data_IF_203734910338
#
_entry.id   IF_203734910338
#
_cell.length_a   1.000
_cell.length_b   1.000
_cell.length_c   1.000
_cell.angle_alpha   90.00
_cell.angle_beta   90.00
_cell.angle_gamma   90.00
#
_symmetry.space_group_name_H-M   'P 1'
#
loop_
_entity.id
_entity.type
_entity.pdbx_description
1 polymer ?
#
# COMPACT_ATOMS: atom_id res chain seq x y z
N UNK A 1 23.94 -21.04 10.06
CA UNK A 1 24.77 -19.41 9.51
C UNK A 1 23.31 -18.53 9.54
N UNK A 2 22.55 -18.15 10.45
CA UNK A 2 21.46 -16.97 10.45
C UNK A 2 21.28 -16.10 11.62
N UNK A 3 22.23 -16.12 11.93
CA UNK A 3 22.08 -15.06 13.50
C UNK A 3 22.32 -13.50 13.08
N UNK A 4 23.32 -13.11 12.08
CA UNK A 4 23.90 -11.71 11.61
C UNK A 4 22.83 -11.66 10.56
N UNK A 5 22.22 -12.13 9.82
CA UNK A 5 21.52 -11.64 8.82
C UNK A 5 20.27 -10.99 8.56
N UNK A 6 20.11 -12.11 9.86
CA UNK A 6 18.53 -11.68 10.35
C UNK A 6 18.41 -10.24 10.96
N UNK A 7 19.51 -9.84 11.59
CA UNK A 7 19.40 -8.29 12.35
C UNK A 7 19.64 -7.09 11.18
N UNK A 8 20.24 -7.21 10.20
CA UNK A 8 20.52 -6.29 9.22
C UNK A 8 19.93 -6.49 8.03
N UNK A 9 19.10 -7.47 7.91
CA UNK A 9 17.72 -7.58 7.34
C UNK A 9 16.39 -7.32 8.02
N UNK A 10 16.23 -7.21 9.09
CA UNK A 10 15.27 -6.61 9.87
C UNK A 10 15.25 -5.39 9.75
N UNK A 11 16.55 -4.81 9.76
CA UNK A 11 16.55 -2.85 10.00
C UNK A 11 16.20 -2.32 8.46
N UNK A 12 16.61 -3.25 7.65
CA UNK A 12 16.53 -3.06 6.30
C UNK A 12 15.22 -2.82 5.65
N UNK A 13 14.36 -3.69 6.46
CA UNK A 13 13.40 -4.25 6.43
C UNK A 13 12.32 -2.95 6.73
N UNK A 14 12.89 -2.82 8.16
CA UNK A 14 11.91 -1.61 9.23
C UNK A 14 12.17 -0.63 8.45
N UNK A 15 13.59 -0.49 7.85
CA UNK A 15 13.84 1.39 7.25
C UNK A 15 13.18 1.16 5.49
N UNK A 16 12.89 0.43 5.17
CA UNK A 16 12.23 0.44 4.08
C UNK A 16 10.64 0.29 3.85
N UNK A 17 10.30 -0.65 4.92
CA UNK A 17 8.82 0.06 5.30
C UNK A 17 8.41 1.39 5.80
N UNK A 18 9.49 2.11 6.74
CA UNK A 18 9.23 3.40 7.22
C UNK A 18 9.45 4.46 5.42
N UNK A 19 10.26 4.20 5.13
CA UNK A 19 10.43 4.76 4.04
C UNK A 19 9.14 4.96 2.84
N UNK A 20 8.42 3.74 2.57
CA UNK A 20 7.53 3.32 2.16
C UNK A 20 6.32 4.35 2.39
N UNK A 21 6.42 3.44 4.17
CA UNK A 21 5.05 4.81 4.87
C UNK A 21 5.31 6.44 4.39
N UNK A 22 6.43 7.05 4.55
CA UNK A 22 6.87 8.41 4.41
C UNK A 22 6.43 8.64 2.77
N UNK A 23 6.70 7.90 1.87
CA UNK A 23 6.28 8.17 0.56
C UNK A 23 5.17 7.98 0.44
N UNK A 24 4.25 7.33 0.79
CA UNK A 24 2.91 6.61 0.74
C UNK A 24 2.25 7.88 1.40
N UNK A 25 2.54 8.39 2.37
CA UNK A 25 1.83 9.46 3.13
C UNK A 25 1.95 11.00 2.80
N UNK A 26 3.21 10.92 1.90
CA UNK A 26 3.57 12.49 1.17
C UNK A 26 2.59 12.31 -0.21
N UNK A 27 2.66 11.30 -1.05
CA UNK A 27 1.86 11.22 -2.38
C UNK A 27 0.13 11.24 -1.92
N UNK A 28 -0.49 10.30 -0.82
CA UNK A 28 -1.74 10.55 -0.14
C UNK A 28 -2.33 12.18 -0.30
N UNK A 29 -1.58 13.05 0.74
CA UNK A 29 -1.18 13.96 1.23
C UNK A 29 -1.30 14.90 -0.34
N UNK A 30 -0.62 14.84 -0.96
CA UNK A 30 -0.40 15.65 -1.94
C UNK A 30 -1.78 15.61 -3.05
N UNK A 31 -2.08 14.32 -3.37
CA UNK A 31 -2.84 13.86 -4.24
C UNK A 31 -4.31 14.78 -3.92
N UNK A 32 -4.84 14.88 -2.68
CA UNK A 32 -5.76 15.10 -1.47
C UNK A 32 -6.02 16.83 -1.94
N UNK A 33 -4.81 17.44 -1.16
CA UNK A 33 -4.89 18.57 -1.36
C UNK A 33 -4.96 19.43 -3.15
N UNK A 34 -4.33 18.30 -3.90
CA UNK A 34 -4.12 18.69 -5.37
C UNK A 34 -5.81 18.85 -6.08
N UNK A 35 -6.44 17.85 -5.09
CA UNK A 35 -7.72 17.40 -5.96
C UNK A 35 -9.18 18.38 -5.32
N UNK A 36 -8.85 18.40 -3.66
CA UNK A 36 -9.89 18.89 -3.06
C UNK A 36 -9.84 20.31 -2.66
N UNK A 37 -8.37 21.00 -2.43
CA UNK A 37 -8.04 22.26 -2.52
C UNK A 37 -7.29 22.49 -0.64
N UNK A 38 -7.78 21.49 -0.47
CA UNK A 38 -8.00 21.49 1.60
C UNK A 38 -6.58 20.20 1.84
N UNK A 39 -6.29 20.78 3.05
CA UNK A 39 -5.33 19.76 3.82
C UNK A 39 -6.34 18.52 4.18
N UNK A 40 -5.91 17.54 3.87
CA UNK A 40 -6.06 15.98 4.59
C UNK A 40 -6.24 16.01 5.72
N UNK A 41 -7.50 15.36 6.08
CA UNK A 41 -7.86 15.12 7.47
C UNK A 41 -6.55 14.32 8.20
N UNK A 42 -5.52 15.38 8.65
CA UNK A 42 -4.53 14.48 9.11
C UNK A 42 -5.02 13.07 10.04
N UNK A 43 -6.04 13.12 11.06
CA UNK A 43 -5.90 12.11 11.77
C UNK A 43 -8.03 12.22 11.70
N UNK A 44 -8.37 10.81 10.79
CA UNK A 44 -10.00 11.19 10.21
C UNK A 44 -10.30 10.44 11.84
N UNK A 45 -9.95 10.30 12.82
CA UNK A 45 -10.46 9.70 14.16
C UNK A 45 -10.50 11.14 14.93
N UNK A 46 -9.68 11.92 14.44
CA UNK A 46 -10.33 13.58 15.29
C UNK A 46 -11.50 13.80 15.05
N UNK A 47 -11.94 14.14 16.23
CA UNK A 47 -13.57 14.79 16.74
C UNK A 47 -13.73 16.06 16.00
N UNK A 48 -12.53 16.59 15.47
CA UNK A 48 -12.60 17.70 14.89
C UNK A 48 -13.23 17.84 13.35
N UNK A 49 -13.04 16.70 12.88
CA UNK A 49 -13.04 16.55 11.09
C UNK A 49 -15.03 16.02 11.37
N UNK A 50 -15.71 17.06 9.66
CA UNK A 50 -16.31 16.56 9.38
C UNK A 50 -16.75 15.27 9.09
N UNK A 51 -17.31 14.60 10.00
CA UNK A 51 -17.70 12.68 9.81
C UNK A 51 -17.55 12.97 8.25
N UNK A 52 -18.32 13.42 7.57
CA UNK A 52 -17.96 13.57 5.70
C UNK A 52 -17.01 13.07 5.43
N UNK A 53 -16.35 13.80 5.77
CA UNK A 53 -14.88 14.82 5.04
C UNK A 53 -14.13 13.01 5.92
N UNK A 54 -14.10 12.87 6.89
CA UNK A 54 -13.61 11.45 7.43
C UNK A 54 -13.86 10.41 6.64
N UNK A 55 -15.26 10.31 6.30
CA UNK A 55 -15.65 8.76 5.12
C UNK A 55 -15.35 9.35 4.01
N UNK A 56 -15.74 10.44 3.60
CA UNK A 56 -15.29 10.54 2.24
C UNK A 56 -13.49 9.98 1.58
N UNK A 57 -12.71 10.36 2.91
CA UNK A 57 -11.18 10.00 2.82
C UNK A 57 -11.14 8.83 2.82
N UNK A 58 -11.72 8.26 3.37
CA UNK A 58 -11.54 6.61 4.10
C UNK A 58 -12.14 6.12 2.47
N UNK A 59 -13.15 6.17 1.98
CA UNK A 59 -13.79 5.75 0.87
C UNK A 59 -12.28 5.68 -0.42
N UNK A 60 -11.68 7.03 -0.70
CA UNK A 60 -11.22 7.00 -1.12
C UNK A 60 -10.24 6.34 -1.44
N UNK A 61 -9.38 6.55 -0.34
CA UNK A 61 -7.85 6.24 -0.19
C UNK A 61 -8.09 4.44 0.46
N UNK A 62 -9.01 3.67 0.72
CA UNK A 62 -9.04 2.44 0.73
C UNK A 62 -9.44 2.01 -0.94
N UNK A 63 -10.47 2.42 -1.41
CA UNK A 63 -10.19 1.80 -2.43
C UNK A 63 -8.79 2.20 -3.48
N UNK A 64 -8.32 3.62 -3.68
CA UNK A 64 -6.83 3.28 -4.20
C UNK A 64 -6.17 2.03 -3.47
N UNK A 65 -5.99 2.12 -2.35
CA UNK A 65 -5.43 1.15 -1.91
C UNK A 65 -5.27 -0.38 -2.29
N UNK A 66 -6.92 -0.74 -2.08
CA UNK A 66 -7.34 -1.63 -2.68
C UNK A 66 -7.08 -2.24 -4.40
N UNK A 67 -7.01 -1.64 -5.11
CA UNK A 67 -6.61 -1.46 -6.63
C UNK A 67 -5.45 -1.51 -6.68
N UNK A 68 -4.36 -0.72 -6.02
CA UNK A 68 -3.16 -0.68 -6.59
C UNK A 68 -2.26 -2.20 -5.77
N UNK A 69 -3.03 -2.74 -4.52
CA UNK A 69 -3.13 -4.23 -4.21
C UNK A 69 -3.22 -5.40 -5.22
N UNK A 70 -4.22 -4.96 -6.09
CA UNK A 70 -4.90 -6.00 -6.37
C UNK A 70 -3.91 -5.96 -7.91
N UNK A 71 -3.69 -5.02 -8.62
CA UNK A 71 -2.58 -4.45 -10.05
C UNK A 71 -1.26 -5.26 -9.56
N UNK A 72 -0.83 -4.40 -8.08
CA UNK A 72 0.43 -5.41 -8.20
C UNK A 72 0.84 -6.71 -7.55
N UNK A 73 -0.62 -7.65 -7.46
CA UNK A 73 -0.15 -9.04 -7.51
C UNK A 73 -0.67 -9.61 -8.41
N UNK A 74 -1.61 -9.17 -9.34
CA UNK A 74 -1.70 -9.24 -10.86
C UNK A 74 -0.06 -8.96 -11.16
N UNK A 75 0.16 -8.28 -11.59
CA UNK A 75 1.41 -7.79 -12.56
C UNK A 75 2.74 -8.98 -11.22
N UNK A 76 2.78 -9.19 -10.45
CA UNK A 76 3.70 -10.43 -9.66
C UNK A 76 3.02 -11.56 -10.09
N UNK A 77 2.07 -11.80 -10.16
CA UNK A 77 1.57 -13.07 -10.85
C UNK A 77 1.85 -13.24 -12.59
N UNK A 78 1.57 -12.41 -12.85
CA UNK A 78 2.09 -12.76 -14.38
C UNK A 78 3.79 -12.58 -14.81
N UNK A 79 3.90 -11.91 -13.80
CA UNK A 79 5.71 -11.42 -13.93
C UNK A 79 6.16 -12.83 -13.97
N UNK A 80 5.86 -13.25 -12.53
CA UNK A 80 6.45 -14.56 -12.31
C UNK A 80 5.78 -15.88 -13.37
N UNK A 81 4.65 -15.56 -13.90
CA UNK A 81 4.10 -16.35 -15.03
C UNK A 81 5.18 -16.58 -16.26
N UNK A 82 5.62 -15.19 -16.69
CA UNK A 82 6.65 -14.75 -18.10
C UNK A 82 8.03 -15.16 -17.39
N UNK A 83 8.14 -15.16 -16.36
CA UNK A 83 9.60 -15.71 -16.32
C UNK A 83 10.10 -16.89 -15.60
N UNK A 84 8.90 -17.82 -15.40
CA UNK A 84 9.24 -18.97 -14.63
C UNK A 84 8.27 -19.99 -16.19
N UNK A 85 7.81 -20.24 -17.00
CA UNK A 85 7.13 -20.32 -17.79
C UNK A 85 5.56 -21.47 -17.05
N UNK A 86 6.05 -21.78 -16.35
CA UNK A 86 4.85 -22.35 -15.25
C UNK A 86 4.18 -21.49 -14.64
N UNK A 87 2.68 -21.92 -13.96
CA UNK A 87 1.95 -21.23 -13.46
C UNK A 87 2.37 -21.43 -11.72
N UNK A 88 2.22 -20.66 -10.95
CA UNK A 88 3.10 -21.15 -9.62
C UNK A 88 1.39 -21.94 -8.73
N UNK A 89 1.86 -23.05 -8.32
CA UNK A 89 1.09 -23.93 -7.64
C UNK A 89 -0.22 -23.77 -7.12
N UNK A 90 -0.07 -22.83 -5.98
CA UNK A 90 -1.50 -21.98 -5.61
C UNK A 90 -2.50 -21.56 -6.38
N UNK A 91 -2.25 -21.33 -7.91
CA UNK A 91 -3.71 -20.78 -8.92
C UNK A 91 -3.93 -21.88 -9.44
N UNK A 92 -3.76 -23.47 -9.70
CA UNK A 92 -4.22 -24.35 -10.31
C UNK A 92 -5.71 -24.97 -9.69
N UNK A 93 -5.59 -24.87 -8.43
CA UNK A 93 -6.99 -25.05 -7.54
C UNK A 93 -7.92 -24.03 -7.10
N UNK A 94 -8.79 -23.65 -7.88
CA UNK A 94 -9.79 -23.31 -7.95
C UNK A 94 -11.05 -22.95 -8.94
N UNK A 95 -11.41 -23.99 -9.62
CA UNK A 95 -12.78 -23.72 -10.05
C UNK A 95 -13.94 -23.93 -9.26
#
# INVERSE_FOLDING_TARGET
>A
MAKDSSKVWSIFSLASALLAAAVAKKAVTSTWKVTTGKQPPANPADPDVDLWEAVAWAAFSGTLVALARMLATRKAATYYAKSTGKLPPDLQKNA
#
